data_IF_185994001782
#
_entry.id   IF_185994001782
#
_cell.length_a   1.000
_cell.length_b   1.000
_cell.length_c   1.000
_cell.angle_alpha   90.00
_cell.angle_beta   90.00
_cell.angle_gamma   90.00
#
_symmetry.space_group_name_H-M   'P 1'
#
loop_
_entity.id
_entity.type
_entity.pdbx_description
1 polymer ?
#
# COMPACT_ATOMS: atom_id res chain seq x y z
N UNK A 1 -2.60 3.59 0.53
CA UNK A 1 -4.12 3.56 0.69
C UNK A 1 -4.51 2.67 -0.63
N UNK A 2 -5.08 1.63 -0.99
CA UNK A 2 -5.30 1.28 -1.55
C UNK A 2 -6.67 -0.27 -1.35
N UNK A 3 -7.57 -0.75 -2.33
CA UNK A 3 -8.47 -1.49 -2.51
C UNK A 3 -7.94 -2.96 -1.90
N UNK A 4 -9.14 -4.35 -1.59
CA UNK A 4 -8.23 -5.12 -1.42
C UNK A 4 -7.66 -5.72 -2.21
N UNK A 5 -6.72 -6.72 -2.18
CA UNK A 5 -5.49 -7.35 -3.40
C UNK A 5 -5.20 -6.14 -4.13
N UNK A 6 -5.04 -5.13 -3.96
CA UNK A 6 -4.24 -3.98 -4.96
C UNK A 6 -3.18 -3.89 -4.78
N UNK A 7 -2.16 -4.92 -3.89
CA UNK A 7 -0.80 -5.14 -3.48
C UNK A 7 -0.23 -4.25 -2.59
N UNK A 8 -1.03 -3.59 -1.61
CA UNK A 8 -0.54 -3.05 -0.95
C UNK A 8 0.75 -3.51 0.01
N UNK A 9 0.27 -4.45 0.91
CA UNK A 9 1.26 -5.37 1.55
C UNK A 9 2.85 -5.62 1.02
N UNK A 10 2.49 -6.28 -0.38
CA UNK A 10 3.59 -6.66 -1.22
C UNK A 10 4.51 -5.03 -1.43
N UNK A 11 3.65 -4.05 -2.01
CA UNK A 11 4.68 -2.79 -2.10
C UNK A 11 5.63 -2.31 -0.43
N UNK A 12 4.75 -2.36 0.70
CA UNK A 12 5.64 -2.29 1.82
C UNK A 12 6.66 -3.48 2.10
N UNK A 13 6.50 -4.54 1.51
CA UNK A 13 7.62 -5.81 2.37
C UNK A 13 8.45 -5.11 1.23
N UNK A 14 8.25 -4.77 -0.57
CA UNK A 14 9.47 -4.51 -1.14
C UNK A 14 10.24 -2.78 -1.00
N UNK A 15 9.53 -2.06 -0.46
CA UNK A 15 9.85 -1.12 0.27
C UNK A 15 10.93 -1.07 1.33
N UNK A 16 10.86 -2.00 2.33
CA UNK A 16 11.47 -2.67 3.73
C UNK A 16 12.55 -3.63 3.02
N UNK A 17 12.09 -4.25 2.13
CA UNK A 17 13.36 -4.89 1.29
C UNK A 17 14.42 -4.22 1.03
N UNK A 18 14.14 -2.96 -0.29
CA UNK A 18 15.04 -2.66 -0.86
C UNK A 18 15.61 -1.68 0.04
N UNK A 19 15.16 -1.11 1.47
CA UNK A 19 16.22 0.07 2.37
C UNK A 19 16.91 -0.55 3.32
N UNK A 20 17.12 -2.07 3.13
CA UNK A 20 17.64 -3.29 4.13
C UNK A 20 17.15 -3.16 5.30
N UNK A 21 15.64 -2.64 5.32
CA UNK A 21 15.08 -2.26 6.82
C UNK A 21 14.56 -4.00 7.14
N UNK A 22 14.96 -4.79 6.91
CA UNK A 22 14.86 -6.27 7.13
C UNK A 22 15.69 -6.44 7.71
N UNK A 23 15.53 -7.68 8.86
CA UNK A 23 17.04 -8.39 8.70
C UNK A 23 17.23 -9.71 8.36
N UNK A 24 18.43 -10.29 8.11
CA UNK A 24 18.70 -11.41 7.24
C UNK A 24 17.72 -12.65 8.21
N UNK A 25 17.48 -12.57 9.49
CA UNK A 25 16.68 -13.95 10.15
C UNK A 25 15.23 -13.86 9.74
N UNK A 26 14.74 -12.74 9.37
CA UNK A 26 13.61 -12.19 9.36
C UNK A 26 12.86 -12.56 7.69
N UNK A 27 14.68 -12.45 6.80
CA UNK A 27 14.34 -12.73 5.16
C UNK A 27 14.63 -14.45 4.86
N UNK A 28 15.14 -14.99 5.81
CA UNK A 28 15.21 -16.63 5.76
C UNK A 28 13.40 -17.08 6.51
N UNK A 29 13.60 -16.38 7.56
CA UNK A 29 11.80 -17.28 8.41
C UNK A 29 10.73 -16.67 7.03
N UNK A 30 10.66 -15.53 5.76
CA UNK A 30 9.94 -15.45 4.99
C UNK A 30 10.01 -16.15 4.02
N UNK A 31 11.58 -16.62 3.57
CA UNK A 31 11.64 -17.89 1.99
C UNK A 31 11.48 -19.21 2.78
N UNK A 32 11.71 -18.85 4.19
CA UNK A 32 11.08 -20.62 4.40
C UNK A 32 9.39 -20.88 4.24
N UNK A 33 9.22 -19.78 5.00
CA UNK A 33 7.33 -19.61 4.90
C UNK A 33 6.46 -20.05 3.41
N UNK A 34 7.44 -19.08 2.95
CA UNK A 34 7.05 -18.96 1.50
C UNK A 34 7.00 -20.37 0.73
N UNK A 35 8.39 -20.81 0.78
CA UNK A 35 8.53 -22.20 0.17
C UNK A 35 7.44 -23.46 0.65
N UNK A 36 6.94 -23.12 2.45
CA UNK A 36 5.97 -23.96 2.93
C UNK A 36 4.67 -23.63 2.04
N UNK A 37 4.50 -22.40 1.70
CA UNK A 37 3.03 -22.40 0.57
C UNK A 37 3.29 -22.72 -0.28
N UNK A 38 4.68 -23.29 -1.08
CA UNK A 38 4.64 -23.72 -2.42
C UNK A 38 4.82 -22.65 -3.53
N UNK A 39 5.53 -21.53 -2.86
CA UNK A 39 5.61 -20.68 -4.10
C UNK A 39 7.60 -20.68 -4.21
N UNK A 40 7.74 -20.68 -5.86
CA UNK A 40 9.30 -20.35 -6.22
C UNK A 40 9.45 -18.83 -5.68
N UNK A 41 9.02 -18.20 -5.46
CA UNK A 41 9.72 -16.68 -4.75
C UNK A 41 9.13 -16.58 -3.39
N UNK A 42 10.19 -15.40 -3.03
CA UNK A 42 9.94 -15.08 -1.39
C UNK A 42 8.38 -13.96 -1.36
N UNK A 43 7.42 -14.52 -1.11
CA UNK A 43 6.76 -13.60 -0.84
C UNK A 43 6.96 -12.44 -0.13
N UNK A 44 7.01 -11.39 0.27
CA UNK A 44 7.46 -10.05 0.71
C UNK A 44 5.71 -9.89 1.57
N UNK A 45 4.73 -9.85 1.23
CA UNK A 45 3.52 -9.69 1.63
C UNK A 45 3.16 -10.24 3.19
N UNK A 46 3.88 -11.35 3.46
CA UNK A 46 3.73 -12.38 4.52
C UNK A 46 4.85 -11.34 5.96
N UNK A 47 5.29 -10.62 5.20
CA UNK A 47 6.22 -9.52 6.44
C UNK A 47 5.37 -8.71 6.99
N UNK A 48 3.89 -7.99 6.10
CA UNK A 48 2.76 -6.74 6.82
C UNK A 48 2.13 -7.96 7.88
N UNK A 49 1.80 -8.98 7.06
CA UNK A 49 0.85 -10.15 7.77
C UNK A 49 1.64 -10.45 8.74
N UNK A 50 2.83 -10.62 9.15
CA UNK A 50 3.80 -11.27 10.64
C UNK A 50 3.30 -9.87 11.41
N UNK A 51 3.54 -8.68 10.81
CA UNK A 51 3.97 -7.30 11.31
C UNK A 51 2.59 -7.25 12.43
N UNK A 52 1.50 -7.21 11.40
CA UNK A 52 0.02 -7.14 11.95
C UNK A 52 -0.65 -8.27 12.90
N UNK A 53 -0.16 -9.48 12.78
CA UNK A 53 -0.48 -10.72 13.44
C UNK A 53 0.32 -10.15 15.19
N UNK A 54 1.84 -10.39 14.92
CA UNK A 54 1.75 -9.99 16.08
C UNK A 54 1.35 -8.71 16.94
N UNK A 55 0.69 -7.76 16.69
CA UNK A 55 0.18 -6.64 16.69
C UNK A 55 -1.58 -7.19 17.25
N UNK A 56 -2.15 -7.52 16.79
CA UNK A 56 -3.68 -8.55 17.01
C UNK A 56 -3.68 -8.80 18.35
N UNK A 57 -2.77 -9.58 18.49
CA UNK A 57 -3.20 -10.38 20.42
C UNK A 57 -3.23 -9.70 21.26
N UNK A 58 -3.38 -8.40 20.96
CA UNK A 58 -3.84 -6.65 21.79
C UNK A 58 -4.96 -6.06 21.36
N UNK A 59 -6.18 -6.51 21.02
CA UNK A 59 -7.29 -5.75 20.47
C UNK A 59 -7.07 -4.40 20.85
N UNK A 60 -6.32 -3.74 19.53
CA UNK A 60 -6.68 -2.43 18.80
C UNK A 60 -6.95 -2.69 17.30
N UNK A 61 -7.75 -2.16 17.26
CA UNK A 61 -8.00 -1.47 15.96
C UNK A 61 -7.40 -0.62 15.59
N UNK A 62 -5.76 -0.41 15.44
CA UNK A 62 -5.00 0.50 15.43
C UNK A 62 -4.10 0.47 13.70
N UNK A 63 -4.23 1.83 13.34
CA UNK A 63 -3.48 1.93 12.39
C UNK A 63 -1.33 1.34 12.27
N UNK A 64 -1.13 0.78 11.95
CA UNK A 64 0.26 -0.07 11.62
C UNK A 64 1.01 0.68 11.41
N UNK A 65 1.72 1.33 11.96
CA UNK A 65 3.04 2.21 11.67
C UNK A 65 3.92 1.38 11.37
N UNK A 66 4.85 1.36 10.65
CA UNK A 66 5.89 0.81 10.16
C UNK A 66 7.30 1.90 9.45
N UNK A 67 8.03 1.48 10.45
CA UNK A 67 9.33 2.30 10.19
C UNK A 67 10.37 1.68 9.34
N UNK A 68 11.08 2.56 8.33
CA UNK A 68 12.09 2.56 7.67
C UNK A 68 12.81 3.81 7.52
N UNK A 69 14.01 3.59 6.98
CA UNK A 69 14.76 4.51 6.43
C UNK A 69 15.85 4.07 5.75
N UNK A 70 16.22 5.10 4.52
CA UNK A 70 17.22 5.43 3.05
C UNK A 70 17.79 6.53 4.48
N UNK A 71 19.43 6.24 3.57
CA UNK A 71 20.35 6.88 3.74
C UNK A 71 20.18 8.33 4.11
N UNK A 72 19.00 9.05 3.75
CA UNK A 72 18.91 10.71 3.75
C UNK A 72 17.73 11.28 4.41
N UNK A 73 16.61 10.04 4.66
CA UNK A 73 15.43 10.06 5.27
C UNK A 73 14.68 8.44 5.99
N UNK A 74 14.38 9.16 7.25
CA UNK A 74 13.13 8.42 8.21
C UNK A 74 12.18 8.93 7.59
N UNK A 75 11.37 7.26 7.51
CA UNK A 75 9.36 6.91 6.68
C UNK A 75 9.28 6.64 8.20
N UNK A 76 7.68 6.85 8.00
CA UNK A 76 6.58 6.25 9.15
C UNK A 76 5.60 5.97 7.82
N UNK A 77 5.81 4.61 7.61
CA UNK A 77 4.60 4.12 6.56
C UNK A 77 2.98 3.58 7.65
N UNK A 78 1.95 4.61 7.75
CA UNK A 78 0.70 4.30 8.29
C UNK A 78 0.26 3.37 7.52
N UNK A 79 0.06 1.99 7.65
CA UNK A 79 -0.79 1.52 6.62
C UNK A 79 -2.15 0.73 7.49
N UNK A 80 -3.03 1.38 6.63
CA UNK A 80 -4.83 1.34 6.64
C UNK A 80 -4.99 0.19 5.73
N UNK A 81 -5.78 -0.24 7.05
CA UNK A 81 -6.95 -1.50 5.99
C UNK A 81 -7.73 -0.78 5.18
N UNK A 82 -8.03 -1.52 3.87
CA UNK A 82 -8.80 -1.08 2.36
C UNK A 82 -10.04 -1.56 2.78
N UNK A 83 -10.48 -2.12 3.66
CA UNK A 83 -11.88 -2.33 4.35
C UNK A 83 -12.53 -0.95 4.72
N UNK A 84 -13.60 -0.87 3.74
CA UNK A 84 -14.72 0.47 3.88
C UNK A 84 -14.83 0.89 5.63
N UNK A 85 -15.17 -0.25 6.54
CA UNK A 85 -15.61 -0.60 7.99
C UNK A 85 -14.50 0.23 8.70
N UNK A 86 -13.11 0.33 8.48
CA UNK A 86 -12.27 1.16 8.47
C UNK A 86 -11.43 2.59 8.32
N UNK A 87 -12.79 3.16 7.80
CA UNK A 87 -12.25 4.48 7.33
C UNK A 87 -12.48 5.47 8.36
N UNK A 88 -12.67 5.13 9.68
CA UNK A 88 -12.13 6.54 10.68
C UNK A 88 -10.66 5.97 11.02
N UNK A 89 -10.38 4.75 11.00
CA UNK A 89 -9.38 4.44 11.51
C UNK A 89 -8.26 5.41 10.41
N UNK A 90 -8.86 4.94 8.47
CA UNK A 90 -7.88 5.43 7.82
C UNK A 90 -7.80 7.12 8.32
N UNK A 91 -8.93 7.96 8.87
CA UNK A 91 -8.71 9.21 8.82
C UNK A 91 -7.55 9.74 9.45
N UNK A 92 -7.55 8.84 10.82
CA UNK A 92 -6.51 9.00 12.07
C UNK A 92 -4.79 9.04 11.99
N UNK A 93 -5.01 7.61 11.26
CA UNK A 93 -3.55 7.20 10.59
C UNK A 93 -2.93 8.26 9.75
N UNK A 94 -4.21 9.12 8.58
CA UNK A 94 -3.49 9.63 7.87
C UNK A 94 -3.95 11.25 7.69
N UNK A 95 -4.01 11.39 9.24
CA UNK A 95 -4.16 13.14 9.47
C UNK A 95 -2.81 13.73 9.69
N UNK A 96 -1.78 13.15 10.11
CA UNK A 96 -0.48 13.46 10.23
C UNK A 96 0.25 13.16 8.87
N UNK A 97 -0.59 12.41 7.70
CA UNK A 97 0.47 11.82 6.81
C UNK A 97 0.95 13.49 6.02
N UNK A 98 2.36 12.72 5.38
CA UNK A 98 2.56 14.03 4.74
C UNK A 98 2.58 13.57 2.77
N UNK A 99 2.84 12.29 3.16
CA UNK A 99 2.39 12.09 1.27
C UNK A 99 0.80 10.77 1.50
N UNK A 100 0.59 10.70 0.43
CA UNK A 100 -0.61 9.82 0.13
C UNK A 100 0.23 8.98 -0.87
N UNK A 101 0.09 7.49 -0.65
CA UNK A 101 0.20 6.93 -1.35
C UNK A 101 -1.40 5.99 -1.70
N UNK A 102 -1.81 5.92 -3.30
CA UNK A 102 -3.19 5.56 -3.67
C UNK A 102 -2.58 3.79 -4.62
N UNK A 103 -2.67 2.92 -4.23
CA UNK A 103 -2.43 1.79 -5.16
C UNK A 103 -3.41 1.67 -5.94
N UNK A 104 -3.17 1.35 -7.74
CA UNK A 104 -4.77 1.07 -8.24
C UNK A 104 -4.14 -0.30 -8.91
N UNK A 105 -4.81 -1.27 -8.95
CA UNK A 105 -4.72 -2.49 -9.84
C UNK A 105 -4.94 -2.49 -11.50
N UNK A 106 -3.73 -2.43 -12.37
CA UNK A 106 -3.72 -2.17 -13.20
C UNK A 106 -5.22 -2.56 -14.23
N UNK A 107 -5.44 -4.17 -13.77
CA UNK A 107 -6.71 -4.76 -14.81
C UNK A 107 -7.84 -3.94 -14.06
N UNK A 108 -7.87 -3.64 -12.67
CA UNK A 108 -9.18 -2.81 -12.45
C UNK A 108 -9.71 -1.72 -12.66
N UNK A 109 -8.21 -0.70 -12.95
CA UNK A 109 -8.56 0.76 -13.31
C UNK A 109 -8.89 1.31 -11.80
N UNK A 110 -9.59 2.47 -12.05
CA UNK A 110 -9.93 3.02 -10.87
C UNK A 110 -11.82 2.93 -10.82
N UNK A 111 -11.77 2.44 -9.53
CA UNK A 111 -12.34 1.79 -8.35
C UNK A 111 -13.21 2.31 -7.58
N UNK A 112 -14.34 2.27 -6.67
CA UNK A 112 -14.98 3.27 -5.82
C UNK A 112 -14.50 3.61 -4.76
N UNK A 113 -12.91 2.65 -4.47
CA UNK A 113 -12.27 2.57 -3.33
C UNK A 113 -11.30 3.25 -3.32
N UNK A 114 -10.97 3.85 -4.78
CA UNK A 114 -9.68 4.33 -5.23
C UNK A 114 -10.66 6.12 -4.95
N UNK A 115 -11.89 6.54 -5.34
CA UNK A 115 -12.43 7.58 -5.10
C UNK A 115 -12.31 7.91 -3.66
N UNK A 116 -12.73 7.06 -3.45
CA UNK A 116 -12.68 7.15 -1.31
C UNK A 116 -11.64 7.67 -0.84
N UNK A 117 -10.33 7.01 -1.32
CA UNK A 117 -9.49 6.98 -0.82
C UNK A 117 -8.72 8.69 -0.87
N UNK A 118 -8.94 9.18 -2.44
CA UNK A 118 -8.64 9.75 -2.83
C UNK A 118 -9.58 11.01 -1.93
N UNK A 119 -10.38 10.99 -1.88
CA UNK A 119 -11.44 12.33 -1.49
C UNK A 119 -10.82 12.22 0.37
N UNK A 120 -10.56 11.61 0.54
CA UNK A 120 -10.04 11.33 2.00
C UNK A 120 -8.49 12.39 2.58
N UNK A 121 -8.19 11.91 1.19
CA UNK A 121 -7.30 12.72 1.59
C UNK A 121 -6.63 14.22 1.15
N UNK A 122 -7.85 14.04 0.27
CA UNK A 122 -8.61 15.62 -0.15
C UNK A 122 -8.59 16.83 1.10
N UNK A 123 -9.74 15.89 1.72
CA UNK A 123 -10.15 16.31 2.70
C UNK A 123 -9.17 16.23 3.80
N UNK A 124 -8.47 15.66 3.89
CA UNK A 124 -6.86 15.78 5.56
C UNK A 124 -6.07 16.66 4.51
N UNK A 125 -6.09 17.48 3.39
CA UNK A 125 -5.41 18.48 3.17
C UNK A 125 -3.81 17.48 3.21
N UNK A 126 -4.06 16.27 2.31
CA UNK A 126 -2.01 15.85 2.15
C UNK A 126 -1.43 16.10 1.37
N UNK A 127 -0.11 16.91 1.65
CA UNK A 127 0.41 18.04 0.80
C UNK A 127 0.57 17.18 -0.94
N UNK A 128 1.14 16.00 -0.84
CA UNK A 128 1.30 15.13 -1.68
C UNK A 128 0.77 13.66 -1.90
N UNK A 129 0.42 13.81 -3.03
CA UNK A 129 -0.29 12.06 -3.73
C UNK A 129 0.86 11.54 -4.53
N UNK A 130 0.83 10.43 -4.30
CA UNK A 130 1.60 9.33 -5.54
C UNK A 130 0.15 8.31 -5.57
N UNK A 131 0.08 8.25 -6.99
CA UNK A 131 -0.70 7.08 -7.49
C UNK A 131 0.35 5.66 -8.03
N UNK A 132 0.08 4.81 -7.96
CA UNK A 132 0.90 3.62 -8.12
C UNK A 132 0.12 2.81 -8.98
N UNK A 133 0.28 2.64 -10.04
CA UNK A 133 -0.70 1.48 -11.12
C UNK A 133 0.04 0.62 -10.84
N UNK A 134 -0.24 -0.76 -10.37
CA UNK A 134 0.38 -2.35 -10.09
C UNK A 134 -0.48 -3.28 -10.47
N UNK A 135 0.68 -4.41 -10.77
CA UNK A 135 0.13 -5.16 -11.23
C UNK A 135 0.25 -5.34 -12.77
N UNK A 136 1.01 -4.48 -13.84
CA UNK A 136 1.47 -3.87 -14.92
C UNK A 136 1.29 -5.59 -15.80
N UNK A 137 2.41 -6.11 -14.59
CA UNK A 137 2.83 -7.64 -15.36
C UNK A 137 0.91 -8.28 -15.69
N UNK A 138 0.14 -8.86 -15.24
CA UNK A 138 -0.95 -8.85 -15.19
C UNK A 138 -2.03 -8.51 -16.61
N UNK A 139 -1.22 -7.03 -17.10
CA UNK A 139 -1.71 -6.56 -18.37
C UNK A 139 -0.76 -6.33 -19.31
N UNK A 140 0.26 -7.40 -19.28
CA UNK A 140 1.59 -7.66 -20.41
C UNK A 140 2.17 -6.33 -20.90
N UNK A 141 2.19 -5.32 -19.59
CA UNK A 141 2.94 -4.02 -19.75
C UNK A 141 2.26 -3.24 -20.36
N UNK A 142 1.38 -3.03 -20.89
CA UNK A 142 0.27 -2.42 -21.97
C UNK A 142 0.29 -0.70 -21.55
N UNK A 143 1.24 -0.16 -22.47
CA UNK A 143 0.92 1.28 -22.35
C UNK A 143 -0.32 1.67 -22.40
N UNK A 144 -1.18 1.68 -23.60
CA UNK A 144 -2.43 2.03 -23.67
C UNK A 144 -3.39 1.95 -22.31
N UNK A 145 -2.84 1.03 -21.49
CA UNK A 145 -3.85 0.59 -19.96
C UNK A 145 -3.66 1.65 -19.14
N UNK A 146 -1.53 1.61 -19.53
CA UNK A 146 -1.45 2.58 -18.14
C UNK A 146 -2.34 4.11 -18.53
N UNK A 147 -1.70 4.72 -19.58
CA UNK A 147 -2.24 6.04 -19.81
C UNK A 147 -3.57 6.08 -20.11
N UNK A 148 -4.79 4.75 -19.80
CA UNK A 148 -5.97 5.12 -19.70
C UNK A 148 -6.15 5.36 -18.69
N UNK A 149 -5.27 4.74 -17.19
CA UNK A 149 -5.55 5.23 -16.02
C UNK A 149 -5.27 6.31 -15.48
N UNK A 150 -4.15 6.47 -16.14
CA UNK A 150 -3.94 8.11 -16.13
C UNK A 150 -4.66 8.67 -16.52
N UNK A 151 -5.22 8.65 -17.19
CA UNK A 151 -6.13 9.93 -17.79
C UNK A 151 -7.74 10.16 -17.09
N UNK A 152 -7.96 9.08 -16.59
CA UNK A 152 -9.37 8.72 -16.04
C UNK A 152 -8.97 9.42 -14.01
N UNK A 153 -7.32 9.36 -13.66
CA UNK A 153 -7.29 10.00 -12.74
C UNK A 153 -7.27 11.54 -12.66
N UNK A 154 -7.00 11.89 -13.54
CA UNK A 154 -6.68 13.23 -14.21
C UNK A 154 -7.77 13.98 -14.07
N UNK A 155 -9.06 13.01 -14.95
CA UNK A 155 -10.37 13.51 -15.22
C UNK A 155 -10.64 13.45 -13.51
N UNK A 156 -10.13 12.43 -12.70
CA UNK A 156 -11.01 12.62 -11.12
C UNK A 156 -10.52 13.70 -10.46
N UNK A 157 -8.97 14.38 -10.69
CA UNK A 157 -8.56 15.54 -10.51
C UNK A 157 -9.45 16.72 -10.58
N UNK A 158 -9.72 16.86 -11.88
CA UNK A 158 -10.43 18.17 -12.23
C UNK A 158 -11.51 18.26 -12.07
N UNK A 159 -12.29 16.99 -11.81
CA UNK A 159 -13.71 17.31 -11.37
C UNK A 159 -13.79 17.19 -9.65
N UNK A 160 -12.53 17.47 -8.77
CA UNK A 160 -13.01 17.51 -7.53
C UNK A 160 -12.42 18.76 -6.88
N UNK A 161 -12.45 20.14 -7.92
CA UNK A 161 -11.66 21.35 -7.51
C UNK A 161 -12.71 22.65 -8.09
#
# INVERSE_FOLDING_TARGET
>A
AGSVDDGKSTLIGRLLFDTKSITQDKMEALTAASKRKGLDFTDLSLLTDGLIAEREQGITIDVAHIYFSTPNRKYIIADTPGHFEYTRNMVTGASTAQVSLILIDARKGIVEQTYRHFFIACMLRIPHLVVCINKMDLVDYDEARYNQITEDFQQLLKGSF
#
